data_IF_882597317397
#
_entry.id   IF_882597317397
#
_cell.length_a   1.000
_cell.length_b   1.000
_cell.length_c   1.000
_cell.angle_alpha   90.00
_cell.angle_beta   90.00
_cell.angle_gamma   90.00
#
_symmetry.space_group_name_H-M   'P 1'
#
loop_
_entity.id
_entity.type
_entity.pdbx_description
1 polymer ?
#
# COMPACT_ATOMS: atom_id res chain seq x y z
N UNK A 1 1.45 1.31 -18.06
CA UNK A 1 0.29 -0.12 -17.63
C UNK A 1 -0.05 0.63 -16.28
N UNK A 2 -1.53 1.04 -16.00
CA UNK A 2 -1.86 1.71 -14.89
C UNK A 2 -3.63 1.66 -14.96
N UNK A 3 -4.15 1.06 -15.48
CA UNK A 3 -5.09 1.11 -15.61
C UNK A 3 -6.17 -0.27 -15.55
N UNK A 4 -5.83 -1.48 -15.36
CA UNK A 4 -6.27 -3.09 -14.95
C UNK A 4 -5.73 -3.59 -13.53
N UNK A 5 -5.20 -2.69 -12.61
CA UNK A 5 -4.41 -3.08 -11.67
C UNK A 5 -5.51 -3.03 -10.31
N UNK A 6 -6.32 -1.93 -10.19
CA UNK A 6 -7.44 -1.88 -9.36
C UNK A 6 -8.48 -2.12 -8.80
N UNK A 7 -8.76 -2.51 -10.04
CA UNK A 7 -10.44 -3.50 -10.21
C UNK A 7 -9.97 -4.73 -9.64
N UNK A 8 -9.26 -5.42 -9.26
CA UNK A 8 -9.23 -6.46 -9.06
C UNK A 8 -8.07 -6.82 -7.68
N UNK A 9 -8.18 -5.92 -7.29
CA UNK A 9 -7.23 -5.60 -5.78
C UNK A 9 -8.19 -5.32 -4.69
N UNK A 10 -8.38 -6.88 -3.48
CA UNK A 10 -8.84 -6.02 -1.92
C UNK A 10 -8.23 -4.98 -1.18
N UNK A 11 -6.87 -4.94 -1.42
CA UNK A 11 -5.82 -4.21 -0.54
C UNK A 11 -4.66 -3.22 -1.71
N UNK A 12 -4.69 -2.04 -1.41
CA UNK A 12 -3.89 -1.34 -2.01
C UNK A 12 -2.75 -0.67 -1.02
N UNK A 13 -1.78 -1.07 -1.44
CA UNK A 13 -0.73 -1.09 -0.87
C UNK A 13 0.29 0.84 -1.47
N UNK A 14 0.59 1.75 -0.43
CA UNK A 14 1.16 2.78 -1.06
C UNK A 14 2.41 3.00 -0.36
N UNK A 15 3.64 2.72 -1.22
CA UNK A 15 4.51 3.08 -0.94
C UNK A 15 4.97 4.19 -1.10
N UNK A 16 5.69 4.91 -0.07
CA UNK A 16 6.17 6.49 0.18
C UNK A 16 7.42 6.34 0.44
N UNK A 17 8.22 7.24 0.36
CA UNK A 17 9.75 7.40 0.75
C UNK A 17 10.29 8.72 1.95
N UNK A 18 10.59 8.11 2.48
CA UNK A 18 10.47 8.74 3.62
C UNK A 18 11.86 9.95 3.77
N UNK A 19 12.29 10.29 3.02
CA UNK A 19 13.39 11.00 1.98
C UNK A 19 12.73 12.52 1.11
N UNK A 20 12.32 11.30 0.13
CA UNK A 20 11.51 12.22 -1.33
C UNK A 20 10.20 13.02 -1.25
N UNK A 21 9.49 12.52 0.13
CA UNK A 21 8.08 12.75 0.96
C UNK A 21 7.08 12.37 -0.36
N UNK A 22 5.79 13.47 -0.57
CA UNK A 22 4.72 13.45 -1.17
C UNK A 22 4.93 13.73 -2.75
N UNK A 23 5.16 12.99 -3.50
CA UNK A 23 4.87 13.32 -4.78
C UNK A 23 3.76 13.60 -5.74
N UNK A 24 3.35 13.69 -7.15
CA UNK A 24 2.51 14.04 -8.06
C UNK A 24 1.95 12.51 -7.79
N UNK A 25 3.13 11.47 -7.80
CA UNK A 25 2.52 10.50 -8.31
C UNK A 25 1.79 9.84 -6.91
N UNK A 26 2.33 9.83 -6.04
CA UNK A 26 1.58 9.23 -5.38
C UNK A 26 0.06 10.17 -4.92
N UNK A 27 -0.07 11.45 -5.16
CA UNK A 27 -0.99 12.08 -4.93
C UNK A 27 -2.32 11.29 -6.16
N UNK A 28 -1.51 10.60 -7.09
CA UNK A 28 -2.46 10.45 -8.29
C UNK A 28 -2.57 8.76 -7.73
N UNK A 29 -2.04 8.23 -6.76
CA UNK A 29 -2.39 7.26 -6.28
C UNK A 29 -3.41 6.99 -5.36
N UNK A 30 -3.32 7.78 -4.37
CA UNK A 30 -4.34 8.61 -3.55
C UNK A 30 -5.61 8.60 -3.79
N UNK A 31 -5.36 9.50 -5.04
CA UNK A 31 -6.92 9.53 -5.50
C UNK A 31 -7.37 8.43 -6.25
N UNK A 32 -6.73 7.49 -6.80
CA UNK A 32 -7.39 6.16 -7.36
C UNK A 32 -7.56 5.15 -6.40
N UNK A 33 -6.86 4.51 -5.51
CA UNK A 33 -7.28 4.30 -4.40
C UNK A 33 -8.51 4.60 -3.49
N UNK A 34 -8.87 5.81 -3.15
CA UNK A 34 -10.32 6.17 -2.89
C UNK A 34 -11.47 6.31 -3.60
N UNK A 35 -10.90 6.19 -5.11
CA UNK A 35 -12.19 6.16 -6.61
C UNK A 35 -12.54 4.61 -5.95
N UNK A 36 -11.73 3.55 -5.61
CA UNK A 36 -11.85 2.29 -5.63
C UNK A 36 -12.45 1.93 -4.48
N UNK A 37 -12.37 2.50 -3.11
CA UNK A 37 -12.58 2.33 -2.08
C UNK A 37 -12.55 1.41 -1.38
N UNK A 38 -10.84 0.60 -1.65
CA UNK A 38 -10.13 -0.51 -0.87
C UNK A 38 -9.41 0.45 -0.03
N UNK A 39 -9.08 -0.47 0.91
CA UNK A 39 -8.13 -0.45 2.16
C UNK A 39 -7.37 0.41 1.85
N UNK A 40 -6.46 0.70 2.43
CA UNK A 40 -5.17 1.56 2.00
C UNK A 40 -3.99 1.38 3.03
N UNK A 41 -2.97 0.44 2.61
CA UNK A 41 -2.04 0.95 3.53
C UNK A 41 -0.86 1.36 2.89
N UNK A 42 -0.09 2.55 3.76
CA UNK A 42 1.09 3.09 3.91
C UNK A 42 2.20 2.83 4.34
N UNK A 43 3.32 2.41 3.20
CA UNK A 43 4.04 1.49 3.68
C UNK A 43 5.26 2.90 3.51
N UNK A 44 5.74 3.29 4.41
CA UNK A 44 6.82 4.65 4.43
C UNK A 44 8.44 4.00 4.61
N UNK A 45 9.08 3.74 2.96
CA UNK A 45 10.53 3.45 3.18
C UNK A 45 11.41 3.95 3.45
N UNK A 46 12.79 3.11 3.40
CA UNK A 46 13.95 4.35 3.37
C UNK A 46 14.13 4.28 4.81
N UNK A 47 13.74 4.52 5.87
CA UNK A 47 13.82 4.54 7.67
C UNK A 47 15.72 4.46 7.68
N UNK A 48 16.40 3.60 6.86
CA UNK A 48 17.77 3.71 7.38
C UNK A 48 18.21 4.81 6.87
N UNK A 49 17.73 6.11 6.46
CA UNK A 49 18.57 7.04 6.06
C UNK A 49 18.71 8.06 6.96
N UNK A 50 19.62 8.51 7.34
CA UNK A 50 19.59 10.14 8.32
C UNK A 50 18.96 10.88 7.75
N UNK A 51 18.69 10.99 6.47
CA UNK A 51 17.56 11.80 6.18
C UNK A 51 16.24 12.09 6.01
N UNK A 52 15.98 10.45 6.53
CA UNK A 52 14.64 10.25 6.97
C UNK A 52 13.74 10.92 7.82
N UNK A 53 13.03 11.13 7.24
CA UNK A 53 11.50 12.61 7.84
C UNK A 53 10.24 11.91 8.14
N UNK A 54 9.97 10.50 8.64
CA UNK A 54 8.90 9.56 8.59
C UNK A 54 7.73 10.43 8.96
N UNK A 55 7.65 11.24 9.94
CA UNK A 55 6.80 12.15 11.16
C UNK A 55 5.98 13.59 9.51
N UNK A 56 7.63 14.14 8.56
CA UNK A 56 6.84 15.02 7.38
C UNK A 56 5.90 13.99 6.49
N UNK A 57 6.21 13.13 6.26
CA UNK A 57 5.66 12.11 5.48
C UNK A 57 4.23 12.09 5.93
N UNK A 58 4.23 11.87 7.23
CA UNK A 58 2.96 11.48 7.68
C UNK A 58 1.63 12.34 7.75
N UNK A 59 2.87 14.01 7.98
CA UNK A 59 1.83 15.03 7.88
C UNK A 59 0.95 15.30 6.51
N UNK A 60 1.94 15.44 5.71
CA UNK A 60 2.08 15.62 4.26
C UNK A 60 0.53 14.38 3.55
N UNK A 61 0.60 13.29 4.15
CA UNK A 61 -0.39 12.51 3.76
C UNK A 61 -1.92 12.50 4.34
N UNK A 62 -1.68 13.21 5.48
CA UNK A 62 -2.62 13.70 6.37
C UNK A 62 -3.12 14.62 5.49
N UNK A 63 -2.60 15.64 5.08
CA UNK A 63 -3.23 16.88 4.26
C UNK A 63 -3.75 16.39 2.91
N UNK A 64 -3.22 15.09 2.15
CA UNK A 64 -4.30 14.57 1.35
C UNK A 64 -5.62 13.32 1.81
N UNK A 65 -5.56 13.77 2.93
CA UNK A 65 -6.33 13.01 3.98
C UNK A 65 -6.32 11.68 4.73
N UNK A 66 -5.42 10.60 4.06
CA UNK A 66 -5.09 9.69 4.82
C UNK A 66 -4.28 9.83 6.46
N UNK A 67 -5.32 9.47 7.42
CA UNK A 67 -5.01 10.10 8.51
C UNK A 67 -4.36 8.52 9.15
N UNK A 68 -3.41 9.21 9.74
CA UNK A 68 -2.95 7.30 10.60
C UNK A 68 -3.55 6.96 11.62
N UNK A 69 -3.85 5.80 11.48
CA UNK A 69 -4.68 5.02 12.83
C UNK A 69 -4.13 5.37 14.18
N UNK A 70 -3.01 5.90 14.75
CA UNK A 70 -2.08 7.11 15.72
C UNK A 70 -2.99 7.92 16.05
N UNK A 71 -3.41 8.85 14.71
CA UNK A 71 -4.31 10.37 15.14
C UNK A 71 -5.64 9.86 14.57
N UNK A 72 -6.12 8.57 15.24
CA UNK A 72 -7.98 7.77 15.15
C UNK A 72 -8.18 8.12 13.60
N UNK A 73 -7.63 8.17 12.61
CA UNK A 73 -7.70 7.74 11.18
C UNK A 73 -8.09 5.83 11.26
N UNK A 74 -8.46 5.95 9.68
CA UNK A 74 -8.57 4.68 9.49
C UNK A 74 -7.35 4.06 8.35
N UNK A 75 -6.26 4.99 8.00
CA UNK A 75 -5.23 4.41 6.82
C UNK A 75 -4.06 3.72 8.40
N UNK A 76 -3.39 2.66 7.80
CA UNK A 76 -2.18 1.79 8.24
C UNK A 76 -0.74 1.95 7.85
N UNK A 77 0.19 2.77 8.80
CA UNK A 77 1.30 3.73 8.69
C UNK A 77 1.83 2.40 9.06
N UNK A 78 3.13 1.72 8.13
CA UNK A 78 3.87 1.23 8.18
C UNK A 78 5.49 1.25 8.49
N UNK A 79 6.35 1.76 9.29
CA UNK A 79 7.88 2.17 8.76
C UNK A 79 8.75 0.76 7.88
N UNK A 80 9.39 1.28 6.90
CA UNK A 80 10.09 -0.16 6.79
C UNK A 80 11.34 0.25 5.71
N UNK A 81 12.66 -0.73 6.41
CA UNK A 81 13.51 -0.37 5.46
C UNK A 81 13.98 -1.45 4.31
N UNK A 82 13.30 -1.18 2.80
CA UNK A 82 13.90 -2.53 1.74
C UNK A 82 15.00 -2.61 1.91
N UNK A 83 15.79 -2.38 2.36
CA UNK A 83 17.33 -2.27 1.94
C UNK A 83 17.97 -3.01 3.34
N UNK A 84 17.63 -2.90 4.58
CA UNK A 84 18.11 -3.53 6.06
C UNK A 84 16.81 -5.17 6.05
N UNK A 85 15.63 -4.41 4.96
CA UNK A 85 14.85 -5.96 5.66
C UNK A 85 13.35 -5.78 6.55
N UNK A 86 14.12 -4.59 7.58
CA UNK A 86 13.44 -4.20 8.51
C UNK A 86 11.63 -3.59 8.48
N UNK A 87 10.90 -4.19 9.23
CA UNK A 87 9.55 -3.62 8.95
C UNK A 87 8.81 -4.56 8.19
N UNK A 88 8.86 -5.52 6.79
CA UNK A 88 8.72 -6.48 6.10
C UNK A 88 8.01 -7.08 6.66
N UNK A 89 7.90 -7.71 7.59
CA UNK A 89 7.59 -8.98 7.88
C UNK A 89 6.54 -8.29 9.24
N UNK A 90 6.08 -6.73 9.48
CA UNK A 90 5.04 -5.89 10.01
C UNK A 90 4.55 -5.54 9.22
N UNK A 91 4.77 -5.34 7.71
CA UNK A 91 3.82 -5.25 6.90
C UNK A 91 3.64 -6.29 6.02
N UNK A 92 3.61 -7.48 6.33
CA UNK A 92 2.77 -8.66 5.70
C UNK A 92 1.94 -8.93 7.00
N UNK A 93 2.07 -8.99 8.19
CA UNK A 93 1.93 -9.52 9.32
C UNK A 93 0.21 -8.29 9.39
N UNK A 94 0.15 -6.94 9.03
CA UNK A 94 -0.49 -6.02 8.76
C UNK A 94 -1.72 -6.35 7.16
N UNK A 95 -0.69 -6.64 6.41
CA UNK A 95 -1.54 -7.26 5.07
C UNK A 95 -2.40 -8.35 5.31
N UNK A 96 -2.26 -9.31 6.17
CA UNK A 96 -2.79 -10.40 6.61
C UNK A 96 -3.93 -10.07 7.71
N UNK A 97 -3.80 -9.41 8.29
CA UNK A 97 -4.60 -9.22 9.20
C UNK A 97 -5.70 -7.95 8.87
N UNK A 98 -5.78 -7.46 7.73
CA UNK A 98 -6.62 -6.69 6.91
C UNK A 98 -7.10 -7.30 6.04
N UNK A 99 -6.39 -8.94 5.57
CA UNK A 99 -6.86 -9.70 4.80
C UNK A 99 -8.07 -10.69 5.32
N UNK A 100 -7.49 -10.95 6.80
CA UNK A 100 -8.71 -11.80 7.66
C UNK A 100 -9.83 -10.72 7.46
N UNK A 101 -9.87 -9.33 8.06
CA UNK A 101 -10.93 -8.63 8.52
C UNK A 101 -11.65 -8.73 6.73
N UNK A 102 -11.15 -8.40 5.97
CA UNK A 102 -12.05 -8.39 4.80
C UNK A 102 -11.87 -9.65 4.59
N UNK A 103 -13.42 -10.16 5.12
CA UNK A 103 -13.98 -11.86 5.20
C UNK A 103 -14.02 -12.26 3.50
N UNK A 104 -12.32 -12.62 3.16
CA UNK A 104 -11.97 -12.99 1.74
C UNK A 104 -12.78 -14.28 1.23
N UNK A 105 -14.58 -14.57 0.63
CA UNK A 105 -15.10 -15.69 0.60
C UNK A 105 -14.42 -15.59 -0.61
N UNK A 106 -13.57 -16.54 -0.58
CA UNK A 106 -12.93 -16.60 -2.07
C UNK A 106 -13.63 -18.96 -2.10
N UNK A 107 -14.68 -18.44 -2.99
CA UNK A 107 -15.98 -19.24 -3.48
C UNK A 107 -14.71 -20.79 -4.05
N UNK A 108 -14.56 -21.55 -3.35
CA UNK A 108 -13.25 -22.85 -4.49
C UNK A 108 -13.81 -23.02 -5.95
N UNK A 109 -15.19 -23.19 -5.96
CA UNK A 109 -16.09 -23.43 -7.18
C UNK A 109 -15.68 -22.96 -8.66
N UNK A 110 -15.61 -21.71 -8.57
CA UNK A 110 -15.31 -20.84 -9.55
C UNK A 110 -14.31 -21.20 -10.66
N UNK A 111 -14.41 -21.94 -11.73
CA UNK A 111 -13.53 -22.31 -12.84
C UNK A 111 -12.33 -21.14 -13.02
N UNK A 112 -11.03 -21.09 -12.64
CA UNK A 112 -9.79 -20.39 -13.21
C UNK A 112 -9.96 -19.49 -14.39
N UNK A 113 -9.94 -18.52 -14.46
CA UNK A 113 -9.71 -17.55 -15.77
C UNK A 113 -8.14 -17.14 -15.46
N UNK A 114 -7.01 -18.36 -15.22
CA UNK A 114 -5.87 -17.94 -15.65
C UNK A 114 -5.21 -17.21 -17.01
N UNK A 115 -5.74 -15.39 -16.20
CA UNK A 115 -4.51 -15.14 -17.28
C UNK A 115 -3.09 -15.44 -17.10
N UNK A 116 -2.69 -15.68 -18.02
CA UNK A 116 -1.00 -16.10 -18.24
C UNK A 116 -0.36 -14.62 -18.59
N UNK A 117 0.02 -13.73 -17.86
CA UNK A 117 0.94 -12.25 -18.28
C UNK A 117 2.17 -13.44 -18.67
N UNK A 118 2.58 -13.49 -19.52
CA UNK A 118 4.50 -13.36 -20.03
C UNK A 118 4.40 -15.01 -19.87
N UNK A 119 4.78 -15.54 -21.22
CA UNK A 119 5.67 -16.68 -22.14
C UNK A 119 6.39 -15.70 -22.49
N UNK A 120 7.78 -15.90 -22.65
CA UNK A 120 8.62 -15.02 -23.41
C UNK A 120 9.39 -16.32 -23.98
N UNK A 121 8.63 -16.24 -25.55
CA UNK A 121 10.08 -16.98 -26.39
C UNK A 121 10.11 -16.37 -27.75
N UNK A 122 11.39 -16.76 -27.49
CA UNK A 122 12.25 -16.06 -28.77
C UNK A 122 13.37 -16.02 -28.13
#
# INVERSE_FOLDING_TARGET
>A
MRARGAEITDITVLVVAADDGVMPQTIEAIHHARAAKVPIIVAVNKIDKENANPDHVMQELSEQGLIPEDWGGDTIFVKLSAKKGTGIDDLLEMILLVAEMEECKANPEKKSKRGCYRSTAG
#
